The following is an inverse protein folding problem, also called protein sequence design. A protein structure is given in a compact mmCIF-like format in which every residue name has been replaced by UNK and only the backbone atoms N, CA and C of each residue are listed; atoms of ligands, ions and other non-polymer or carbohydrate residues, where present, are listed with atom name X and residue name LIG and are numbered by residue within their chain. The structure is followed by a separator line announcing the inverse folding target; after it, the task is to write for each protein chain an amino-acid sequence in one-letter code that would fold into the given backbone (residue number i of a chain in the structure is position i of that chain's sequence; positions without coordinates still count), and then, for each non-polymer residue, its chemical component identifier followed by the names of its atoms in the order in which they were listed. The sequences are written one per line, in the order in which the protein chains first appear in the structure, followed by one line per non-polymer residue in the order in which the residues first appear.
data_IF_673077523797
#
_entry.id   IF_673077523797
#
_cell.length_a   1.000
_cell.length_b   1.000
_cell.length_c   1.000
_cell.angle_alpha   90.00
_cell.angle_beta   90.00
_cell.angle_gamma   90.00
#
_symmetry.space_group_name_H-M   'P 1'
#
loop_
_entity.id
_entity.type
_entity.pdbx_description
1 polymer ?
#
# COMPACT_ATOMS: atom_id res chain seq x y z
N UNK A 1 -16.34 -18.20 27.49
CA UNK A 1 -15.06 -17.63 27.55
C UNK A 1 -15.30 -16.26 28.43
N UNK A 2 -14.46 -16.86 29.77
CA UNK A 2 -15.09 -16.02 31.35
C UNK A 2 -14.12 -14.46 30.95
N UNK A 3 -15.10 -13.82 30.81
CA UNK A 3 -15.08 -12.29 31.08
C UNK A 3 -14.24 -11.60 32.49
N UNK A 4 -12.92 -12.42 32.45
CA UNK A 4 -12.48 -11.35 33.32
C UNK A 4 -11.90 -10.33 33.40
N UNK A 5 -13.14 -8.93 34.05
CA UNK A 5 -12.39 -7.78 33.65
C UNK A 5 -11.24 -7.65 34.52
N UNK A 6 -9.98 -6.55 34.20
CA UNK A 6 -9.10 -6.53 34.90
C UNK A 6 -9.26 -4.99 35.50
N UNK A 7 -8.64 -4.64 36.72
CA UNK A 7 -8.52 -3.24 37.83
C UNK A 7 -7.33 -3.63 38.25
N UNK A 8 -6.72 -2.28 38.44
CA UNK A 8 -5.38 -2.18 39.70
C UNK A 8 -6.05 -1.33 40.42
N UNK A 9 -5.37 -1.82 41.67
CA UNK A 9 -5.51 -1.19 43.02
C UNK A 9 -4.22 -1.22 43.69
N UNK A 10 -4.35 0.13 44.26
CA UNK A 10 -3.51 0.76 45.61
C UNK A 10 -3.08 0.12 46.65
N UNK A 11 -2.11 0.87 47.36
CA UNK A 11 -1.78 0.25 48.89
C UNK A 11 -2.88 0.12 49.60
N UNK A 12 -3.61 0.70 49.48
CA UNK A 12 -5.10 0.98 50.37
C UNK A 12 -6.07 0.19 50.38
N UNK A 13 -6.12 -0.40 49.09
CA UNK A 13 -7.38 -1.20 48.47
C UNK A 13 -8.58 -0.40 47.79
N UNK A 14 -7.63 0.73 47.04
CA UNK A 14 -9.04 1.46 46.37
C UNK A 14 -8.11 1.25 44.66
N UNK A 15 -9.47 1.30 44.21
CA UNK A 15 -9.56 0.76 42.60
C UNK A 15 -8.61 2.15 41.80
N UNK A 16 -7.68 2.43 41.14
CA UNK A 16 -6.72 2.93 40.16
C UNK A 16 -7.47 3.09 38.90
N UNK A 17 -7.73 4.72 38.60
CA UNK A 17 -8.52 5.03 37.32
C UNK A 17 -7.21 5.58 36.29
N UNK A 18 -7.72 6.24 35.15
CA UNK A 18 -6.93 6.94 33.88
C UNK A 18 -5.50 5.79 33.97
N UNK A 19 -4.57 6.79 33.18
CA UNK A 19 -3.34 6.50 33.40
C UNK A 19 -2.52 5.61 34.26
N UNK A 20 -2.72 4.43 34.09
CA UNK A 20 -1.75 3.54 35.23
C UNK A 20 -0.24 3.26 34.45
N UNK A 21 0.69 3.14 35.32
CA UNK A 21 1.91 2.59 34.63
C UNK A 21 2.41 1.33 35.67
N UNK A 22 2.64 0.04 34.90
CA UNK A 22 3.25 -0.76 35.68
C UNK A 22 4.17 -1.68 34.92
N UNK A 23 5.50 -2.25 35.17
CA UNK A 23 6.35 -2.84 34.64
C UNK A 23 7.07 -2.27 33.72
N UNK A 24 7.42 -0.82 33.49
CA UNK A 24 7.89 0.42 32.17
C UNK A 24 6.50 0.43 30.82
N UNK A 25 5.29 -0.09 31.15
CA UNK A 25 4.26 -0.14 30.44
C UNK A 25 3.11 0.77 30.89
N UNK A 26 2.06 1.79 29.90
CA UNK A 26 1.47 1.68 29.98
C UNK A 26 -0.18 1.36 30.34
N UNK A 27 -0.77 1.52 30.74
CA UNK A 27 -2.65 0.94 30.55
C UNK A 27 -3.45 2.38 30.87
N UNK A 28 -4.75 2.17 30.38
CA UNK A 28 -5.91 2.88 30.57
C UNK A 28 -6.48 1.99 31.47
N UNK A 29 -7.06 3.14 32.47
CA UNK A 29 -8.16 1.98 33.41
C UNK A 29 -9.38 2.85 33.37
N UNK A 30 -10.66 2.36 33.07
CA UNK A 30 -11.69 3.68 33.13
C UNK A 30 -12.21 4.31 33.71
N UNK A 31 -12.35 5.96 33.58
CA UNK A 31 -12.39 6.45 34.57
C UNK A 31 -13.76 6.28 35.48
N UNK A 32 -14.61 5.97 34.83
CA UNK A 32 -15.56 5.40 36.07
C UNK A 32 -15.73 4.58 36.61
N UNK A 33 -15.36 2.73 35.69
CA UNK A 33 -15.63 2.09 36.61
C UNK A 33 -13.99 1.50 36.92
N UNK A 34 -12.80 2.03 36.76
CA UNK A 34 -11.62 1.50 36.95
C UNK A 34 -11.31 0.20 36.44
N UNK A 35 -12.08 -0.35 35.13
CA UNK A 35 -12.39 -1.45 34.21
C UNK A 35 -11.00 -1.63 33.21
N UNK A 36 -9.95 -2.13 32.97
CA UNK A 36 -9.10 -1.76 32.00
C UNK A 36 -9.55 -1.68 30.59
N UNK A 37 -9.07 -0.78 29.75
CA UNK A 37 -9.76 -0.60 28.54
C UNK A 37 -8.85 -1.15 27.82
N UNK A 38 -9.40 -1.68 26.35
CA UNK A 38 -8.71 -2.29 24.97
C UNK A 38 -8.85 -1.73 23.82
N UNK A 39 -8.09 -1.80 22.94
CA UNK A 39 -8.32 -1.46 21.72
C UNK A 39 -8.33 0.29 21.60
N UNK A 40 -8.68 1.20 20.69
CA UNK A 40 -9.15 2.41 20.17
C UNK A 40 -9.64 2.94 21.60
N UNK A 41 -8.96 4.02 21.76
CA UNK A 41 -9.77 4.74 23.12
C UNK A 41 -9.52 6.73 23.14
N UNK A 42 -10.40 7.22 23.40
CA UNK A 42 -9.97 8.64 22.73
C UNK A 42 -10.18 9.12 24.36
N UNK A 43 -8.83 9.79 25.21
CA UNK A 43 -8.49 10.60 26.70
C UNK A 43 -8.42 11.62 26.45
N UNK A 44 -9.40 12.40 27.95
CA UNK A 44 -9.69 13.81 28.18
C UNK A 44 -9.09 14.79 26.94
N UNK A 45 -7.50 14.34 26.97
CA UNK A 45 -6.78 15.55 26.28
C UNK A 45 -7.33 15.20 24.55
N UNK A 46 -8.34 14.70 24.24
CA UNK A 46 -8.46 14.83 22.52
C UNK A 46 -7.86 13.90 21.52
N UNK A 47 -6.74 13.15 22.08
CA UNK A 47 -5.90 12.23 21.34
C UNK A 47 -6.39 10.79 21.75
N UNK A 48 -6.43 10.14 20.54
CA UNK A 48 -6.68 9.07 20.12
C UNK A 48 -5.53 7.81 20.67
N UNK A 49 -5.86 6.91 21.35
CA UNK A 49 -4.55 5.63 22.06
C UNK A 49 -5.22 4.40 21.60
N UNK A 50 -4.30 3.79 21.05
CA UNK A 50 -4.52 2.21 21.02
C UNK A 50 -3.73 1.52 22.54
N UNK A 51 -4.63 0.50 22.56
CA UNK A 51 -4.36 -0.35 23.89
C UNK A 51 -4.33 -1.91 23.55
N UNK A 52 -3.43 -2.79 23.45
CA UNK A 52 -3.02 -3.99 22.96
C UNK A 52 -5.14 -5.00 23.02
N UNK A 53 -4.95 -5.38 22.78
CA UNK A 53 -6.27 -6.18 23.09
C UNK A 53 -6.48 -6.95 23.82
N UNK A 54 -5.45 -7.98 23.95
CA UNK A 54 -5.92 -8.74 24.77
C UNK A 54 -4.72 -8.76 26.18
N UNK A 55 -3.79 -7.91 26.27
CA UNK A 55 -2.72 -7.64 27.39
C UNK A 55 -3.40 -5.77 27.88
N UNK A 56 -3.89 -5.13 27.22
CA UNK A 56 -3.89 -3.68 27.57
C UNK A 56 -2.86 -2.48 27.82
N UNK A 57 -1.51 -3.31 27.50
CA UNK A 57 -0.40 -2.27 27.07
C UNK A 57 -0.71 -1.09 26.06
N UNK A 58 -0.16 -0.13 26.38
CA UNK A 58 -0.48 0.70 25.35
C UNK A 58 0.54 0.73 23.37
N UNK A 59 0.21 1.20 22.92
CA UNK A 59 1.04 0.84 21.70
C UNK A 59 1.73 2.08 21.71
N UNK A 60 2.95 2.12 21.05
CA UNK A 60 4.03 3.22 20.34
C UNK A 60 4.38 2.52 19.10
N UNK A 61 4.65 3.45 18.15
CA UNK A 61 5.66 3.42 17.25
C UNK A 61 4.46 2.98 15.62
N UNK A 62 4.76 2.47 14.60
CA UNK A 62 4.14 1.71 13.78
C UNK A 62 3.11 0.67 14.30
N UNK A 63 1.73 1.00 13.61
CA UNK A 63 1.19 -0.45 13.89
C UNK A 63 -0.28 -0.68 12.66
N UNK A 64 -0.31 -1.86 12.76
CA UNK A 64 -0.81 -2.72 11.57
C UNK A 64 -2.12 -2.73 11.56
N UNK A 65 -3.79 -2.65 11.76
CA UNK A 65 -4.62 -3.00 11.84
C UNK A 65 -5.72 -3.26 11.25
N UNK A 66 -6.17 -4.29 9.89
CA UNK A 66 -6.63 -4.47 9.51
C UNK A 66 -6.29 -4.45 8.25
N UNK A 67 -5.33 -4.42 7.65
CA UNK A 67 -4.47 -3.98 7.00
C UNK A 67 -3.86 -2.42 6.72
N UNK A 68 -4.55 -1.79 7.74
CA UNK A 68 -4.09 -0.02 7.60
C UNK A 68 -3.40 0.06 8.71
N UNK A 69 -2.24 0.76 7.80
CA UNK A 69 -1.06 1.43 9.29
C UNK A 69 -1.71 2.64 9.93
N UNK A 70 -1.07 2.91 11.38
CA UNK A 70 -1.11 3.77 11.86
C UNK A 70 0.30 4.18 12.30
N UNK A 71 0.23 5.79 12.86
CA UNK A 71 1.50 5.98 13.61
C UNK A 71 1.50 6.48 15.00
N UNK A 72 1.87 5.64 16.18
CA UNK A 72 1.57 6.26 17.40
C UNK A 72 3.12 7.03 18.28
N UNK A 73 2.54 8.11 18.61
CA UNK A 73 4.01 8.96 18.98
C UNK A 73 5.10 8.37 20.08
N UNK A 74 6.13 7.85 19.93
CA UNK A 74 7.05 6.84 20.25
C UNK A 74 7.80 7.77 21.50
N UNK A 75 7.73 9.09 21.45
CA UNK A 75 8.57 9.75 22.08
C UNK A 75 7.31 10.28 23.41
N UNK A 76 8.33 10.55 24.70
CA UNK A 76 7.60 11.28 25.64
C UNK A 76 7.89 12.77 25.77
N UNK A 77 7.40 13.48 24.73
CA UNK A 77 7.02 14.64 24.31
C UNK A 77 6.00 15.44 25.12
N UNK A 78 5.43 14.93 25.67
CA UNK A 78 3.65 15.41 26.54
C UNK A 78 2.46 14.43 25.96
N UNK A 79 2.67 13.54 24.56
CA UNK A 79 1.82 12.63 24.66
C UNK A 79 2.38 11.32 23.58
N UNK A 80 2.83 10.67 24.50
CA UNK A 80 3.74 9.17 24.14
C UNK A 80 2.30 8.09 23.92
N UNK A 81 2.04 7.55 22.68
CA UNK A 81 1.29 6.83 22.59
C UNK A 81 0.09 7.33 21.80
N UNK A 82 -0.16 8.41 21.58
CA UNK A 82 -0.76 9.64 20.52
C UNK A 82 -1.63 9.13 19.08
N UNK A 83 -1.89 9.38 18.94
CA UNK A 83 -2.22 8.68 17.33
C UNK A 83 -2.13 10.29 16.44
N UNK A 84 -1.69 9.94 15.03
CA UNK A 84 -1.29 10.50 14.56
C UNK A 84 -2.33 10.78 13.75
N UNK A 85 -3.31 12.18 13.60
CA UNK A 85 -3.81 12.15 12.56
C UNK A 85 -4.16 13.65 12.06
N UNK A 86 -5.02 13.80 10.40
CA UNK A 86 -5.07 14.69 9.90
C UNK A 86 -4.06 15.66 9.72
N UNK A 87 -2.77 14.93 9.47
CA UNK A 87 -1.40 15.20 9.75
C UNK A 87 -0.33 15.12 8.72
N UNK A 88 0.98 15.25 7.97
CA UNK A 88 2.54 14.80 7.99
C UNK A 88 3.30 15.15 8.93
N UNK A 89 3.50 13.77 8.50
CA UNK A 89 5.28 13.55 9.71
C UNK A 89 6.45 12.69 9.01
N UNK A 90 7.48 13.64 9.29
CA UNK A 90 8.89 12.58 9.07
C UNK A 90 9.32 11.58 9.76
N UNK A 91 9.24 10.42 9.36
CA UNK A 91 9.39 9.20 10.64
C UNK A 91 10.48 8.32 10.21
N UNK A 92 11.35 8.15 10.72
CA UNK A 92 12.93 7.63 10.09
C UNK A 92 13.82 8.26 8.62
N UNK A 93 13.44 9.69 8.57
CA UNK A 93 13.80 10.60 7.03
C UNK A 93 12.66 10.35 6.14
N UNK A 94 11.85 9.61 6.06
CA UNK A 94 10.36 9.65 5.12
C UNK A 94 9.39 10.31 5.38
N UNK A 95 8.59 10.88 4.04
CA UNK A 95 7.40 11.60 4.81
C UNK A 95 6.62 10.78 4.54
N UNK A 96 5.74 10.72 5.73
CA UNK A 96 4.00 9.96 5.79
C UNK A 96 2.75 11.38 6.18
N UNK A 97 1.65 11.00 5.35
CA UNK A 97 0.69 11.32 5.42
C UNK A 97 -0.38 10.61 6.44
N UNK A 98 -1.13 11.40 6.88
CA UNK A 98 -2.30 10.63 8.00
C UNK A 98 -3.51 11.12 7.89
N UNK A 99 -4.74 10.54 7.38
CA UNK A 99 -6.25 11.24 7.39
C UNK A 99 -6.62 11.60 8.53
N UNK A 100 -7.78 11.96 9.06
CA UNK A 100 -8.84 12.83 9.84
C UNK A 100 -9.42 11.10 11.09
N UNK A 101 -8.89 9.82 10.67
CA UNK A 101 -9.02 8.87 11.20
C UNK A 101 -7.94 7.91 11.71
N UNK A 102 -6.73 8.22 11.45
CA UNK A 102 -5.24 8.14 11.86
C UNK A 102 -4.58 7.18 10.48
N UNK A 103 -5.59 6.50 9.69
CA UNK A 103 -5.02 6.11 8.36
C UNK A 103 -4.13 6.59 7.59
N UNK A 104 -2.87 5.89 7.65
CA UNK A 104 -1.59 6.21 7.00
C UNK A 104 -2.29 6.46 5.43
N UNK A 105 -2.00 7.86 4.67
CA UNK A 105 -2.59 7.71 3.88
C UNK A 105 -1.13 7.26 2.68
N UNK A 106 -1.12 6.08 2.12
CA UNK A 106 -0.09 5.49 1.40
C UNK A 106 -0.14 6.77 -0.09
N UNK A 107 0.91 7.62 0.42
CA UNK A 107 1.25 8.61 -1.21
C UNK A 107 1.81 7.61 -2.07
N UNK A 108 2.12 6.58 -2.03
CA UNK A 108 2.97 5.24 -3.21
C UNK A 108 1.72 5.48 -4.14
N UNK A 109 2.23 6.29 -5.42
CA UNK A 109 0.94 6.08 -6.66
C UNK A 109 0.50 4.64 -7.04
N UNK A 110 1.64 3.44 -6.67
CA UNK A 110 1.22 2.03 -7.23
C UNK A 110 1.46 1.00 -5.55
N UNK A 111 1.22 -0.10 -5.24
CA UNK A 111 1.67 -0.65 -4.19
C UNK A 111 3.02 -1.36 -4.58
N UNK A 112 3.84 -1.89 -3.20
CA UNK A 112 4.69 -2.61 -3.59
C UNK A 112 4.54 -4.45 -3.84
N UNK A 113 3.33 -4.73 -3.69
CA UNK A 113 3.26 -6.35 -4.72
C UNK A 113 2.73 -5.45 -6.05
N UNK A 114 2.49 -4.57 -6.89
CA UNK A 114 2.16 -4.18 -8.24
C UNK A 114 3.90 -4.28 -8.66
N UNK A 115 5.12 -3.67 -8.03
CA UNK A 115 6.40 -3.98 -8.08
C UNK A 115 7.00 -5.17 -8.50
N UNK A 116 6.31 -5.87 -6.94
CA UNK A 116 7.21 -7.74 -7.13
C UNK A 116 6.60 -8.19 -8.26
N UNK A 117 4.72 -7.90 -8.43
CA UNK A 117 4.21 -8.45 -9.56
C UNK A 117 5.06 -7.96 -11.25
N UNK A 118 4.89 -6.75 -11.66
CA UNK A 118 6.43 -6.50 -12.69
C UNK A 118 7.31 -6.72 -13.09
N UNK A 119 7.87 -7.18 -11.69
CA UNK A 119 9.55 -7.64 -11.09
C UNK A 119 9.52 -9.27 -11.65
N UNK A 120 8.47 -10.07 -11.49
CA UNK A 120 8.31 -11.01 -12.60
C UNK A 120 8.09 -11.09 -14.08
N UNK A 121 7.68 -10.08 -14.64
CA UNK A 121 7.77 -10.28 -15.75
C UNK A 121 9.13 -9.30 -17.12
N UNK A 122 9.11 -8.24 -16.13
CA UNK A 122 10.01 -7.60 -16.65
C UNK A 122 11.78 -7.74 -16.34
N UNK A 123 11.79 -8.68 -15.03
CA UNK A 123 13.23 -8.82 -14.46
C UNK A 123 13.40 -7.18 -13.47
N UNK A 124 13.98 -7.35 -12.93
CA UNK A 124 15.04 -6.33 -11.76
C UNK A 124 16.62 -6.31 -11.84
N UNK A 125 17.53 -5.55 -12.43
CA UNK A 125 18.74 -5.65 -12.69
C UNK A 125 19.14 -4.34 -12.13
N UNK A 126 19.47 -4.55 -10.34
CA UNK A 126 19.86 -3.69 -9.20
C UNK A 126 21.53 -3.42 -9.84
N UNK A 127 22.18 -3.73 -11.03
CA UNK A 127 23.51 -3.01 -11.61
C UNK A 127 23.01 -2.50 -13.09
N UNK A 128 23.52 -1.24 -13.30
CA UNK A 128 23.02 -0.61 -14.33
C UNK A 128 23.45 -1.23 -15.68
N UNK A 129 22.92 -1.89 -16.44
CA UNK A 129 23.24 -2.31 -18.16
C UNK A 129 22.50 -1.51 -19.59
N UNK A 130 23.28 -1.45 -20.45
CA UNK A 130 22.63 -1.60 -21.46
C UNK A 130 21.61 -2.39 -21.82
N UNK A 131 20.46 -1.37 -22.32
CA UNK A 131 19.68 -2.60 -23.27
C UNK A 131 19.76 -2.76 -24.25
N UNK A 132 18.66 -3.87 -24.69
CA UNK A 132 18.99 -3.70 -26.70
C UNK A 132 19.23 -3.05 -27.06
N UNK A 133 18.47 -2.06 -26.85
CA UNK A 133 18.36 -0.64 -28.11
C UNK A 133 19.34 0.43 -27.38
N UNK A 134 20.40 0.05 -26.69
CA UNK A 134 21.71 0.57 -26.08
C UNK A 134 21.13 2.07 -25.47
N UNK A 135 20.17 2.05 -24.90
CA UNK A 135 19.94 2.77 -23.62
C UNK A 135 20.40 2.78 -22.22
N UNK A 136 21.18 3.04 -21.27
CA UNK A 136 21.65 3.06 -19.61
C UNK A 136 20.55 2.74 -19.19
N UNK A 137 20.19 1.55 -18.38
CA UNK A 137 19.08 1.21 -17.72
C UNK A 137 19.31 0.49 -15.90
N UNK A 138 18.64 0.43 -15.11
CA UNK A 138 18.86 0.00 -13.81
C UNK A 138 17.04 -0.03 -13.48
N UNK A 139 17.47 -1.58 -11.91
CA UNK A 139 16.17 -1.53 -11.81
C UNK A 139 15.16 -2.01 -12.90
N UNK A 140 13.88 -1.71 -13.15
CA UNK A 140 12.69 -2.26 -13.56
C UNK A 140 12.66 -1.48 -14.57
N UNK A 141 13.49 -1.62 -15.86
CA UNK A 141 13.86 -0.72 -16.84
C UNK A 141 13.84 0.68 -17.06
N UNK A 142 13.86 1.36 -15.65
CA UNK A 142 14.21 2.78 -15.80
C UNK A 142 15.45 3.05 -16.25
N UNK A 143 15.32 4.47 -17.19
CA UNK A 143 16.41 4.53 -17.82
C UNK A 143 16.96 6.01 -17.44
N UNK A 144 16.29 6.92 -16.26
CA UNK A 144 16.75 8.08 -15.28
C UNK A 144 18.02 8.32 -15.26
N UNK A 145 18.95 9.67 -15.39
CA UNK A 145 20.34 9.73 -15.14
C UNK A 145 20.35 9.47 -13.73
N UNK A 146 18.76 9.92 -12.83
CA UNK A 146 19.04 10.37 -11.26
C UNK A 146 19.33 8.68 -11.01
N UNK A 147 19.46 7.56 -11.17
CA UNK A 147 19.05 6.27 -10.60
C UNK A 147 20.30 5.32 -11.51
N UNK A 148 20.36 5.79 -13.05
CA UNK A 148 21.16 5.07 -13.61
C UNK A 148 22.78 5.42 -13.34
N UNK A 149 22.90 6.66 -12.78
CA UNK A 149 24.16 7.09 -12.62
C UNK A 149 24.96 6.99 -11.46
N UNK A 150 24.09 5.87 -10.41
CA UNK A 150 24.72 5.45 -9.30
C UNK A 150 25.39 4.07 -9.49
N UNK A 151 24.84 3.28 -10.94
CA UNK A 151 25.73 2.26 -11.20
C UNK A 151 25.61 1.28 -10.57
N UNK A 152 25.19 1.01 -8.98
CA UNK A 152 24.45 -0.15 -8.43
C UNK A 152 23.47 0.34 -7.44
N UNK A 153 22.04 -0.41 -7.33
CA UNK A 153 21.45 0.27 -6.36
C UNK A 153 21.04 -0.82 -5.80
N UNK A 154 20.37 -0.94 -4.14
CA UNK A 154 19.35 -1.75 -3.97
C UNK A 154 18.16 -1.98 -3.90
N UNK A 155 17.30 -3.02 -3.25
CA UNK A 155 15.98 -3.79 -3.83
C UNK A 155 15.03 -2.64 -3.29
N UNK A 156 15.77 -1.92 -2.30
CA UNK A 156 14.49 -0.91 -1.68
C UNK A 156 14.61 0.15 -2.61
N UNK A 157 15.95 0.68 -3.30
CA UNK A 157 15.68 1.71 -4.47
C UNK A 157 15.72 1.48 -5.63
N UNK A 158 15.63 0.17 -6.33
CA UNK A 158 14.82 0.31 -7.29
C UNK A 158 13.63 0.03 -7.13
N UNK A 159 12.82 -0.05 -6.13
CA UNK A 159 11.33 0.09 -5.62
C UNK A 159 10.96 1.53 -5.72
N UNK A 160 12.19 2.49 -4.78
CA UNK A 160 11.57 3.95 -5.33
C UNK A 160 12.03 4.03 -6.82
N UNK A 161 12.70 4.03 -7.57
CA UNK A 161 12.96 4.19 -8.72
C UNK A 161 11.03 3.60 -9.48
N UNK A 162 10.86 2.56 -9.55
CA UNK A 162 9.60 2.22 -9.74
C UNK A 162 8.57 2.74 -9.39
N UNK A 163 8.58 3.14 -8.38
CA UNK A 163 7.21 4.20 -8.09
C UNK A 163 7.40 5.33 -8.19
N UNK A 164 8.54 6.14 -8.80
CA UNK A 164 9.04 7.60 -9.61
C UNK A 164 8.39 7.04 -11.27
N UNK A 165 8.73 5.87 -11.88
CA UNK A 165 8.58 5.58 -13.31
C UNK A 165 7.22 5.03 -13.11
N UNK A 166 6.36 4.69 -12.49
CA UNK A 166 4.99 4.10 -12.30
C UNK A 166 4.01 5.44 -11.97
N UNK A 167 4.40 6.49 -11.97
CA UNK A 167 3.57 7.93 -11.63
C UNK A 167 3.09 8.36 -12.31
N UNK A 168 3.51 8.15 -13.94
CA UNK A 168 3.39 8.64 -15.45
C UNK A 168 1.96 7.88 -15.48
N UNK A 169 1.70 6.32 -15.14
CA UNK A 169 1.32 5.23 -15.41
C UNK A 169 0.07 6.02 -14.44
N UNK A 170 0.30 5.57 -13.41
CA UNK A 170 -0.95 5.97 -12.08
C UNK A 170 -1.62 7.00 -12.66
N UNK A 171 -1.40 8.03 -13.17
CA UNK A 171 -1.93 9.57 -13.32
C UNK A 171 -2.63 9.17 -14.43
N UNK A 172 -1.94 8.41 -15.38
CA UNK A 172 -2.81 8.17 -16.94
C UNK A 172 -3.94 7.18 -17.14
N UNK A 173 -4.09 6.71 -16.14
CA UNK A 173 -4.84 5.41 -15.84
C UNK A 173 -6.25 6.31 -15.43
N UNK A 174 -5.77 7.37 -14.09
CA UNK A 174 -6.81 8.22 -13.15
C UNK A 174 -7.61 9.18 -14.00
N UNK A 175 -6.39 9.38 -14.99
CA UNK A 175 -6.89 10.68 -15.92
C UNK A 175 -7.98 9.74 -16.84
N UNK A 176 -8.04 8.69 -17.48
CA UNK A 176 -8.86 8.08 -18.06
C UNK A 176 -9.97 7.36 -17.54
N UNK A 177 -10.05 6.98 -15.94
CA UNK A 177 -11.15 6.24 -14.94
C UNK A 177 -12.02 8.12 -15.02
N UNK A 178 -11.38 9.15 -14.35
CA UNK A 178 -12.23 10.24 -14.59
C UNK A 178 -13.30 10.59 -15.56
N UNK A 179 -12.09 10.82 -16.80
CA UNK A 179 -12.72 11.35 -17.68
C UNK A 179 -14.10 10.89 -18.47
N UNK A 180 -13.94 9.34 -18.10
CA UNK A 180 -15.07 8.22 -18.30
C UNK A 180 -16.04 7.95 -17.18
N UNK A 181 -15.68 8.75 -16.06
CA UNK A 181 -16.94 8.35 -15.36
C UNK A 181 -16.91 6.80 -14.93
N UNK A 182 -15.78 6.12 -14.46
CA UNK A 182 -15.24 4.95 -14.32
C UNK A 182 -14.52 4.72 -12.88
N UNK A 183 -14.96 4.10 -11.80
CA UNK A 183 -14.85 3.86 -10.44
C UNK A 183 -14.25 2.40 -10.73
N UNK A 184 -12.80 2.54 -10.65
CA UNK A 184 -11.30 1.49 -10.38
C UNK A 184 -11.38 1.24 -9.03
N UNK A 185 -11.62 -0.03 -8.65
CA UNK A 185 -10.64 -0.38 -7.36
C UNK A 185 -8.88 -0.62 -7.53
N UNK A 186 -8.59 -0.69 -6.77
CA UNK A 186 -6.98 -0.46 -6.74
C UNK A 186 -6.37 -1.36 -7.26
N UNK A 187 -6.83 -3.14 -7.55
CA UNK A 187 -6.49 -4.34 -8.22
C UNK A 187 -6.89 -3.67 -9.52
N UNK A 188 -7.76 -3.04 -9.98
CA UNK A 188 -8.49 -2.76 -11.12
C UNK A 188 -7.84 -1.74 -11.98
N UNK A 189 -7.17 -0.79 -10.99
CA UNK A 189 -6.68 0.51 -11.50
C UNK A 189 -4.95 -0.25 -11.62
N UNK A 190 -4.25 -1.01 -10.26
CA UNK A 190 -2.85 -1.68 -10.84
C UNK A 190 -3.03 -2.75 -11.84
N UNK A 191 -3.55 -3.51 -12.51
CA UNK A 191 -3.68 -4.24 -13.53
C UNK A 191 -3.87 -3.12 -14.67
N UNK A 192 -4.51 -2.17 -14.77
CA UNK A 192 -4.45 -0.93 -15.99
C UNK A 192 -3.01 -0.57 -15.98
N UNK A 193 -2.78 -0.53 -14.78
CA UNK A 193 -1.12 0.13 -15.11
C UNK A 193 0.00 -0.74 -15.61
N UNK A 194 -0.16 -1.94 -15.08
CA UNK A 194 0.71 -3.21 -15.43
C UNK A 194 0.44 -3.26 -16.98
N UNK A 195 -0.33 -3.10 -17.85
CA UNK A 195 -0.80 -3.02 -18.67
C UNK A 195 -0.46 -1.84 -19.70
N UNK A 196 -0.90 -1.04 -19.20
CA UNK A 196 -0.14 0.51 -19.71
C UNK A 196 1.32 0.80 -19.75
N UNK A 197 2.05 0.07 -18.99
CA UNK A 197 3.37 0.16 -18.66
C UNK A 197 4.22 -0.74 -19.87
N UNK A 198 3.53 -2.25 -20.18
CA UNK A 198 3.67 -2.70 -21.28
C UNK A 198 3.27 -2.43 -22.39
N UNK A 199 2.09 -2.16 -22.88
CA UNK A 199 1.80 -1.62 -24.41
C UNK A 199 1.80 0.07 -24.36
N UNK A 200 1.99 0.85 -23.08
CA UNK A 200 1.88 2.29 -23.47
C UNK A 200 0.51 2.39 -23.29
N UNK A 201 0.52 3.88 -22.86
CA UNK A 201 -1.28 4.62 -22.03
C UNK A 201 -2.01 5.02 -23.38
N UNK A 202 -1.33 5.09 -24.93
CA UNK A 202 -1.90 5.39 -25.53
C UNK A 202 -2.83 4.01 -26.50
N UNK A 203 -1.96 2.69 -26.19
CA UNK A 203 -2.34 1.45 -26.59
C UNK A 203 -3.56 0.90 -25.47
N UNK A 204 -3.82 1.32 -24.38
CA UNK A 204 -4.51 1.18 -23.36
C UNK A 204 -5.66 2.17 -23.64
N UNK A 205 -5.72 3.18 -23.82
CA UNK A 205 -6.63 4.44 -24.32
C UNK A 205 -7.46 3.73 -25.50
N UNK A 206 -7.34 3.09 -26.33
CA UNK A 206 -7.86 2.95 -27.81
C UNK A 206 -8.04 1.49 -27.69
N UNK A 207 -7.88 0.94 -26.55
CA UNK A 207 -8.30 -1.18 -26.37
C UNK A 207 -9.57 -1.01 -26.43
N UNK A 208 -9.76 -2.37 -27.28
CA UNK A 208 -11.25 -3.15 -26.96
C UNK A 208 -11.58 -3.40 -25.24
N UNK A 209 -10.59 -3.74 -24.68
CA UNK A 209 -10.65 -3.74 -23.09
C UNK A 209 -11.08 -2.44 -22.55
N UNK A 210 -10.78 -1.33 -22.33
CA UNK A 210 -10.53 0.03 -22.15
C UNK A 210 -12.38 0.51 -22.29
N UNK A 211 -12.70 0.48 -23.67
CA UNK A 211 -14.05 0.60 -24.39
C UNK A 211 -14.72 -0.16 -23.64
N UNK A 212 -14.49 -1.41 -23.73
CA UNK A 212 -15.74 -2.34 -22.97
C UNK A 212 -15.81 -2.13 -21.21
N UNK A 213 -14.59 -1.69 -20.40
CA UNK A 213 -14.65 -1.00 -18.94
C UNK A 213 -15.73 0.61 -19.09
N UNK A 214 -15.37 1.21 -20.17
CA UNK A 214 -16.11 2.09 -20.18
C UNK A 214 -18.12 1.88 -19.86
N UNK A 215 -18.28 1.29 -21.31
CA UNK A 215 -19.54 0.33 -20.75
C UNK A 215 -20.20 -0.54 -19.81
N UNK A 216 -19.35 -0.35 -18.93
CA UNK A 216 -19.82 -1.59 -18.13
C UNK A 216 -19.23 -2.57 -17.76
N UNK A 217 -18.28 -3.18 -18.14
CA UNK A 217 -17.82 -4.91 -18.93
C UNK A 217 -17.33 -4.99 -17.16
N UNK A 218 -18.52 -6.27 -16.85
CA UNK A 218 -17.42 -7.12 -15.23
C UNK A 218 -17.26 -8.35 -15.66
N UNK A 219 -18.01 -8.70 -16.97
CA UNK A 219 -17.81 -10.34 -16.80
C UNK A 219 -16.22 -10.79 -16.79
N UNK A 220 -16.10 -11.49 -16.04
CA UNK A 220 -15.00 -12.54 -16.57
C UNK A 220 -13.99 -12.80 -18.03
N UNK A 221 -15.40 -13.29 -18.80
CA UNK A 221 -14.95 -13.61 -19.65
C UNK A 221 -14.18 -12.80 -20.65
N UNK A 222 -15.12 -11.57 -21.24
CA UNK A 222 -14.51 -10.05 -21.82
C UNK A 222 -13.37 -9.82 -21.48
N UNK A 223 -12.95 -9.63 -19.97
CA UNK A 223 -11.95 -9.08 -19.53
C UNK A 223 -10.75 -9.84 -19.94
N UNK A 224 -10.89 -11.06 -19.81
CA UNK A 224 -9.63 -11.57 -19.77
C UNK A 224 -9.98 -11.99 -21.45
N UNK A 225 -11.01 -12.38 -22.04
CA UNK A 225 -10.44 -12.28 -23.75
C UNK A 225 -9.99 -10.73 -24.20
N UNK A 226 -10.42 -9.80 -23.52
CA UNK A 226 -9.70 -7.88 -24.11
C UNK A 226 -8.12 -8.03 -23.24
N UNK A 227 -7.63 -8.77 -22.70
CA UNK A 227 -6.17 -8.72 -22.16
C UNK A 227 -5.66 -9.56 -23.70
N UNK A 228 -6.16 -10.80 -23.21
CA UNK A 228 -5.49 -12.06 -24.23
C UNK A 228 -5.22 -11.45 -25.85
N UNK A 229 -6.05 -10.46 -26.26
CA UNK A 229 -5.86 -10.17 -27.28
C UNK A 229 -4.53 -9.53 -27.61
N UNK A 230 -3.94 -8.59 -26.48
CA UNK A 230 -2.60 -8.10 -26.43
C UNK A 230 -1.02 -9.11 -26.20
N UNK A 231 -0.94 -10.60 -27.21
CA UNK A 231 -0.61 -11.38 -26.44
C UNK A 231 0.91 -11.03 -27.89
N UNK A 232 0.89 -10.47 -29.02
CA UNK A 232 2.06 -10.35 -29.78
C UNK A 232 2.89 -9.58 -29.95
N UNK A 233 3.90 -9.79 -30.41
CA UNK A 233 5.39 -8.73 -30.78
C UNK A 233 5.76 -9.53 -32.07
N UNK A 234 6.93 -9.07 -32.30
CA UNK A 234 7.71 -9.38 -33.71
C UNK A 234 7.91 -10.53 -33.81
N UNK A 235 7.14 -10.60 -34.73
CA UNK A 235 7.37 -12.62 -35.14
C UNK A 235 5.47 -13.21 -34.68
N UNK A 236 4.92 -12.62 -33.78
CA UNK A 236 3.57 -13.38 -33.66
C UNK A 236 3.02 -13.35 -32.18
N UNK A 237 2.73 -14.55 -32.07
CA UNK A 237 1.94 -14.43 -30.27
C UNK A 237 3.50 -15.12 -29.56
N UNK A 238 3.53 -14.46 -28.29
CA UNK A 238 4.64 -14.33 -27.47
C UNK A 238 4.23 -15.55 -26.27
N UNK A 239 4.32 -16.47 -26.13
CA UNK A 239 4.07 -17.27 -24.58
C UNK A 239 4.20 -16.01 -23.26
N UNK A 240 5.18 -15.02 -23.11
CA UNK A 240 5.41 -14.50 -21.88
C UNK A 240 4.50 -13.34 -22.15
N UNK A 241 3.93 -12.86 -23.23
CA UNK A 241 2.53 -11.93 -23.20
C UNK A 241 1.53 -12.72 -22.80
N UNK A 242 1.14 -13.90 -23.30
CA UNK A 242 -0.05 -14.78 -22.88
C UNK A 242 0.19 -14.75 -21.63
N UNK A 243 0.88 -15.45 -20.56
CA UNK A 243 1.44 -15.31 -19.34
C UNK A 243 0.73 -14.24 -18.07
N UNK A 244 1.68 -13.02 -19.26
CA UNK A 244 1.15 -11.78 -18.38
C UNK A 244 -0.06 -11.36 -18.60
N UNK A 245 -0.69 -10.82 -19.55
CA UNK A 245 -2.41 -10.62 -19.88
C UNK A 245 -3.18 -11.78 -19.10
N UNK A 246 -2.91 -13.11 -19.05
CA UNK A 246 -3.95 -13.66 -18.35
C UNK A 246 -4.00 -13.34 -16.64
N UNK A 247 -2.27 -12.78 -15.97
CA UNK A 247 -2.26 -12.70 -14.66
C UNK A 247 -2.72 -11.46 -14.49
N UNK A 248 -2.64 -10.47 -15.15
CA UNK A 248 -3.00 -8.71 -15.59
C UNK A 248 -4.64 -9.01 -15.54
N UNK A 249 -5.77 -9.77 -16.30
CA UNK A 249 -6.74 -9.59 -16.31
C UNK A 249 -7.10 -10.66 -14.83
N UNK A 250 -6.90 -11.88 -13.97
CA UNK A 250 -6.31 -12.02 -13.02
C UNK A 250 -6.04 -11.02 -11.90
N UNK A 251 -5.55 -10.56 -11.59
CA UNK A 251 -5.29 -9.35 -10.79
C UNK A 251 -6.64 -8.44 -11.07
N UNK A 252 -6.97 -8.10 -12.23
CA UNK A 252 -8.37 -6.95 -12.36
C UNK A 252 -9.45 -7.86 -11.77
N UNK A 253 -9.63 -9.15 -11.85
CA UNK A 253 -11.32 -9.73 -11.65
C UNK A 253 -11.28 -10.39 -10.21
N UNK A 254 -10.07 -10.94 -9.42
CA UNK A 254 -9.51 -11.19 -8.24
C UNK A 254 -8.57 -10.39 -7.19
N UNK A 255 -8.08 -9.57 -7.65
CA UNK A 255 -7.39 -9.02 -6.88
C UNK A 255 -5.66 -9.81 -6.24
N UNK A 256 -5.39 -10.74 -7.53
CA UNK A 256 -4.68 -11.55 -6.71
C UNK A 256 -2.97 -11.22 -8.10
N UNK A 257 -2.14 -11.00 -6.83
CA UNK A 257 -0.60 -10.63 -7.84
C UNK A 257 0.07 -11.90 -8.16
N UNK A 258 -0.66 -13.27 -7.24
CA UNK A 258 0.48 -14.72 -8.01
C UNK A 258 0.92 -14.00 -9.32
N UNK A 259 1.80 -14.30 -9.91
CA UNK A 259 2.49 -14.67 -11.41
C UNK A 259 2.43 -16.39 -11.79
N UNK A 260 1.37 -17.29 -11.00
CA UNK A 260 1.49 -18.35 -11.19
C UNK A 260 0.29 -18.39 -11.81
N UNK A 261 0.41 -19.62 -13.08
CA UNK A 261 -1.03 -20.06 -13.83
C UNK A 261 -0.88 -21.73 -13.70
#
# INVERSE_FOLDING_TARGET
MSNWKWCAIDSTGKIIKGWYKDNEKWYHLNEETGVMDTGWFQDKDSHWYYLDEVNGDMKTGWIQLNEIWYYLEPNSNGYQGSCYINCTATIDGKNYAFDKDGHMIENSCVSDNLFNFIKAFEGCYLKAYYCPSKVLTIGIGNTNPKWTSLGTITEEQALEAFKEDMKVFADGVDNLSINAGVSLNTYQREALISFGFNVGLGALKSSTLWKNICNGAIDPGTITENFARWNKGSGGVLPGLVKRRACEARLYLTGSYSTEI
#
